data_IF_919855584037
#
_entry.id   IF_919855584037
#
_cell.length_a   1.000
_cell.length_b   1.000
_cell.length_c   1.000
_cell.angle_alpha   90.00
_cell.angle_beta   90.00
_cell.angle_gamma   90.00
#
_symmetry.space_group_name_H-M   'P 1'
#
loop_
_entity.id
_entity.type
_entity.pdbx_description
1 polymer ?
#
# COMPACT_ATOMS: atom_id res chain seq x y z
N UNK A 1 -21.24 13.61 9.25
CA UNK A 1 -21.01 11.89 8.07
C UNK A 1 -21.45 11.18 9.41
N UNK A 2 -22.30 9.91 8.90
CA UNK A 2 -22.88 9.26 9.26
C UNK A 2 -21.36 8.36 9.69
N UNK A 3 -21.36 7.58 11.00
CA UNK A 3 -20.35 6.68 11.37
C UNK A 3 -20.47 5.33 10.94
N UNK A 4 -19.44 4.95 10.57
CA UNK A 4 -19.35 3.80 9.71
C UNK A 4 -19.37 2.58 10.34
N UNK A 5 -20.11 1.25 10.27
CA UNK A 5 -20.26 0.48 11.17
C UNK A 5 -18.89 -0.57 11.30
N UNK A 6 -19.15 -1.05 12.23
CA UNK A 6 -18.31 -1.98 12.94
C UNK A 6 -17.55 -3.05 11.54
N UNK A 7 -18.89 -3.55 11.36
CA UNK A 7 -18.77 -4.93 9.90
C UNK A 7 -18.22 -4.18 8.55
N UNK A 8 -18.40 -2.62 8.69
CA UNK A 8 -17.92 -1.93 7.02
C UNK A 8 -16.75 -1.64 7.41
N UNK A 9 -16.27 -1.39 8.59
CA UNK A 9 -14.43 -1.50 9.08
C UNK A 9 -13.62 -2.99 8.33
N UNK A 10 -14.00 -3.73 9.04
CA UNK A 10 -13.71 -4.92 8.91
C UNK A 10 -13.48 -5.05 7.56
N UNK A 11 -14.28 -5.18 6.61
CA UNK A 11 -14.91 -5.44 5.28
C UNK A 11 -14.02 -4.63 4.52
N UNK A 12 -14.05 -3.25 4.75
CA UNK A 12 -13.14 -2.42 4.10
C UNK A 12 -11.36 -2.98 4.24
N UNK A 13 -11.23 -3.31 5.52
CA UNK A 13 -9.62 -3.62 5.87
C UNK A 13 -9.28 -4.98 4.89
N UNK A 14 -10.32 -5.79 4.92
CA UNK A 14 -9.91 -6.78 4.38
C UNK A 14 -9.99 -6.77 2.91
N UNK A 15 -10.48 -5.82 2.08
CA UNK A 15 -10.42 -5.65 0.83
C UNK A 15 -9.58 -5.19 0.68
N UNK A 16 -8.68 -4.29 1.21
CA UNK A 16 -7.73 -3.04 1.38
C UNK A 16 -5.97 -4.03 1.55
N UNK A 17 -6.38 -4.97 2.14
CA UNK A 17 -5.51 -5.91 2.35
C UNK A 17 -4.72 -6.84 0.67
N UNK A 18 -3.58 -6.35 0.98
CA UNK A 18 -2.33 -7.08 -0.37
C UNK A 18 -2.90 -8.79 -0.25
N UNK A 19 -2.98 -9.64 0.77
CA UNK A 19 -3.45 -10.26 0.69
C UNK A 19 -4.47 -11.32 0.57
N UNK A 20 -5.52 -10.08 -0.11
CA UNK A 20 -6.42 -10.24 -0.25
C UNK A 20 -6.93 -10.90 -2.11
N UNK A 21 -7.26 -12.35 -2.05
CA UNK A 21 -7.67 -13.13 -2.70
C UNK A 21 -8.39 -12.45 -4.24
N UNK A 22 -9.46 -12.08 -3.23
CA UNK A 22 -10.32 -11.20 -3.94
C UNK A 22 -10.89 -10.15 -4.76
N UNK A 23 -9.80 -9.33 -3.87
CA UNK A 23 -9.55 -7.66 -4.16
C UNK A 23 -8.28 -6.80 -5.05
N UNK A 24 -7.79 -7.90 -5.44
CA UNK A 24 -6.26 -8.16 -6.84
C UNK A 24 -5.54 -6.86 -6.24
N UNK A 25 -5.51 -6.15 -4.99
CA UNK A 25 -5.21 -5.37 -4.15
C UNK A 25 -3.25 -5.01 -4.88
N UNK A 26 -2.78 -6.37 -4.38
CA UNK A 26 -1.34 -6.40 -5.10
C UNK A 26 -1.10 -5.66 -6.66
N UNK A 27 -1.91 -6.35 -7.37
CA UNK A 27 -1.89 -5.32 -9.17
C UNK A 27 -2.25 -4.25 -9.08
N UNK A 28 -3.08 -3.79 -8.01
CA UNK A 28 -3.38 -2.14 -7.97
C UNK A 28 -2.85 -1.52 -7.63
N UNK A 29 -1.56 -1.85 -6.27
CA UNK A 29 -0.43 -1.30 -5.84
C UNK A 29 0.85 -1.07 -7.01
N UNK A 30 1.06 -1.85 -7.61
CA UNK A 30 2.04 -2.15 -8.91
C UNK A 30 1.60 -0.84 -9.56
N UNK A 31 0.39 -1.04 -10.31
CA UNK A 31 -0.20 -0.20 -11.37
C UNK A 31 0.36 1.39 -10.90
N UNK A 32 -0.21 1.03 -9.82
CA UNK A 32 -0.35 2.66 -9.19
C UNK A 32 0.94 3.23 -8.62
N UNK A 33 2.51 2.52 -8.72
CA UNK A 33 3.53 2.77 -8.57
C UNK A 33 4.08 3.07 -10.00
N UNK A 34 3.80 2.41 -10.93
CA UNK A 34 4.21 2.55 -12.43
C UNK A 34 3.38 3.98 -13.02
N UNK A 35 2.01 4.34 -12.53
CA UNK A 35 2.00 5.31 -12.62
C UNK A 35 2.58 6.34 -12.35
N UNK A 36 2.47 6.44 -10.82
CA UNK A 36 3.68 7.48 -10.00
C UNK A 36 4.76 7.99 -10.74
N UNK A 37 5.68 6.94 -10.94
CA UNK A 37 6.63 7.17 -11.25
C UNK A 37 6.97 7.71 -12.90
N UNK A 38 5.77 7.45 -13.88
CA UNK A 38 5.56 7.87 -14.94
C UNK A 38 5.28 9.31 -14.89
N UNK A 39 4.48 9.81 -14.08
CA UNK A 39 3.67 11.08 -13.91
C UNK A 39 4.89 12.28 -13.38
N UNK A 40 6.02 11.65 -12.55
CA UNK A 40 7.14 12.69 -12.28
C UNK A 40 7.89 12.56 -12.99
N UNK A 41 8.17 11.83 -14.55
CA UNK A 41 9.29 11.73 -15.18
C UNK A 41 10.14 10.55 -15.47
N UNK A 42 9.99 10.08 -14.06
CA UNK A 42 11.13 9.06 -13.32
C UNK A 42 10.89 7.51 -14.65
N UNK A 43 11.99 7.05 -14.37
CA UNK A 43 11.94 5.68 -15.30
C UNK A 43 12.54 4.36 -14.50
N UNK A 44 12.12 3.75 -14.68
CA UNK A 44 12.29 2.45 -13.45
C UNK A 44 10.84 1.15 -13.60
N UNK A 45 11.94 0.37 -13.26
CA UNK A 45 11.41 -1.12 -12.90
C UNK A 45 10.84 -1.29 -11.42
N UNK A 46 10.19 -1.16 -10.54
CA UNK A 46 10.31 -1.62 -9.28
C UNK A 46 11.00 -2.61 -8.52
N UNK A 47 10.99 -3.52 -9.45
CA UNK A 47 11.55 -4.73 -9.20
C UNK A 47 13.00 -4.82 -9.37
N UNK A 48 13.95 -3.78 -10.63
CA UNK A 48 14.95 -3.51 -10.55
C UNK A 48 15.55 -2.24 -9.89
N UNK A 49 14.35 -1.74 -9.52
CA UNK A 49 14.83 -0.49 -8.94
C UNK A 49 15.40 -0.85 -7.05
N UNK A 50 16.48 -0.44 -6.66
CA UNK A 50 17.19 -0.50 -5.15
C UNK A 50 17.27 0.63 -4.36
N UNK A 51 17.30 0.58 -3.20
CA UNK A 51 17.86 1.76 -2.19
C UNK A 51 18.48 1.05 -1.07
N UNK A 52 19.43 1.71 -0.08
CA UNK A 52 20.46 1.01 0.45
C UNK A 52 19.82 1.78 1.92
N UNK A 53 19.46 0.66 2.75
CA UNK A 53 19.34 0.66 4.37
C UNK A 53 20.70 1.69 5.15
N UNK A 54 20.19 1.85 6.44
CA UNK A 54 20.79 2.29 7.29
C UNK A 54 22.45 1.42 8.01
N UNK A 55 22.20 0.65 7.34
CA UNK A 55 23.22 -0.63 7.51
C UNK A 55 23.84 -1.06 6.04
N UNK A 56 23.72 -0.41 5.35
CA UNK A 56 24.10 -0.62 3.77
C UNK A 56 24.12 -1.99 3.20
N UNK A 57 22.91 -2.43 3.70
CA UNK A 57 21.95 -3.47 3.03
C UNK A 57 20.91 -2.60 1.53
N UNK A 58 21.02 -3.44 0.48
CA UNK A 58 20.31 -3.35 -0.60
C UNK A 58 18.63 -3.84 -0.24
N UNK A 59 18.11 -2.67 -0.31
CA UNK A 59 16.51 -3.25 -0.29
C UNK A 59 15.54 -2.67 -1.67
N UNK A 60 14.98 -3.50 -2.13
CA UNK A 60 14.63 -3.72 -3.50
C UNK A 60 13.14 -2.73 -3.34
N UNK A 61 12.69 -1.49 -4.15
CA UNK A 61 11.62 -0.74 -4.17
C UNK A 61 10.49 -1.51 -4.07
N UNK A 62 10.42 -3.04 -4.37
CA UNK A 62 8.88 -3.39 -4.40
C UNK A 62 8.71 -3.52 -3.01
N UNK A 63 9.68 -4.07 -1.84
CA UNK A 63 9.61 -4.35 -0.87
C UNK A 63 9.11 -2.96 0.43
N UNK A 64 9.93 -2.43 -0.22
CA UNK A 64 9.67 -0.56 0.43
C UNK A 64 8.20 -0.07 -0.45
N UNK A 65 7.89 -0.40 -0.92
CA UNK A 65 6.28 0.33 -1.36
C UNK A 65 5.23 -0.59 -0.71
N UNK A 66 5.57 -2.32 -1.52
CA UNK A 66 4.78 -2.99 -0.27
C UNK A 66 4.40 -2.76 1.23
N UNK A 67 5.58 -2.57 1.99
CA UNK A 67 5.31 -2.16 3.45
C UNK A 67 4.81 -0.69 3.24
N UNK A 68 5.03 0.22 2.16
CA UNK A 68 4.68 1.46 3.16
C UNK A 68 3.42 1.55 2.39
N UNK A 69 2.57 0.79 2.18
CA UNK A 69 0.99 0.36 1.17
C UNK A 69 0.55 -0.08 2.56
N UNK A 70 0.88 -0.94 3.36
CA UNK A 70 0.53 -1.81 4.62
C UNK A 70 0.32 -0.64 5.67
N UNK A 71 1.63 -0.45 5.57
CA UNK A 71 1.57 0.67 6.94
C UNK A 71 0.76 1.96 6.81
N UNK A 72 0.16 2.60 5.36
CA UNK A 72 -0.78 3.51 5.35
C UNK A 72 -2.34 3.21 5.48
N UNK A 73 -2.57 1.77 4.81
CA UNK A 73 -3.90 1.32 4.96
C UNK A 73 -3.99 1.04 6.39
N UNK A 74 -3.05 0.13 7.41
CA UNK A 74 -3.25 0.30 8.73
C UNK A 74 -3.26 1.91 9.33
N UNK A 75 -3.04 2.80 9.09
CA UNK A 75 -2.94 3.58 9.88
C UNK A 75 -4.43 4.62 9.26
N UNK A 76 -4.91 4.17 7.91
CA UNK A 76 -6.32 5.16 7.50
C UNK A 76 -7.38 4.44 8.06
N UNK A 77 -7.12 2.97 8.18
CA UNK A 77 -8.08 2.42 9.08
C UNK A 77 -7.84 2.59 10.66
N UNK A 78 -6.61 3.01 11.06
CA UNK A 78 -7.04 3.28 12.46
C UNK A 78 -7.93 4.63 12.45
N UNK A 79 -7.95 5.95 11.65
CA UNK A 79 -8.73 6.86 11.73
C UNK A 79 -10.01 6.59 11.74
N UNK A 80 -10.51 5.53 10.60
CA UNK A 80 -11.86 5.44 10.32
C UNK A 80 -12.19 4.97 12.03
N UNK A 81 -11.50 3.96 12.15
CA UNK A 81 -12.14 3.71 14.02
C UNK A 81 -12.00 5.09 14.67
N UNK A 82 -11.47 5.99 14.59
CA UNK A 82 -11.76 6.83 16.02
C UNK A 82 -13.34 7.84 15.49
N UNK A 83 -13.99 7.23 14.66
CA UNK A 83 -14.88 8.01 14.10
C UNK A 83 -16.30 7.13 15.35
N UNK A 84 -15.49 6.30 15.90
CA UNK A 84 -16.39 5.11 16.75
C UNK A 84 -17.11 6.02 18.12
#
# INVERSE_FOLDING_TARGET
>A
MAKLSKKTLEEIGDILSRGCEYANTQEVVHETFNESIEKIGGLGDWDEMSSTDLNDKEIVLQDLFETFYDNMIEKVMNVLKTQE
#
